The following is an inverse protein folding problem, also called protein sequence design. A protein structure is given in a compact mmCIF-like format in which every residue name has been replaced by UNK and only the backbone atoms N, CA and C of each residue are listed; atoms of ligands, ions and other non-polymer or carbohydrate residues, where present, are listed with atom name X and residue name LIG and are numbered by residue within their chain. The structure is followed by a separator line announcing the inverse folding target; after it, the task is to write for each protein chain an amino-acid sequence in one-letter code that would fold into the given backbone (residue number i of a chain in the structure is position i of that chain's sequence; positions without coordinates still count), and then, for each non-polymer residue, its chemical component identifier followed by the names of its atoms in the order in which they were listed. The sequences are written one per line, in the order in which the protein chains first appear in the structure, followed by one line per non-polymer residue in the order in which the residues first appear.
data_IF_875769770502
#
_entry.id   IF_875769770502
#
_cell.length_a   1.000
_cell.length_b   1.000
_cell.length_c   1.000
_cell.angle_alpha   90.00
_cell.angle_beta   90.00
_cell.angle_gamma   90.00
#
_symmetry.space_group_name_H-M   'P 1'
#
loop_
_entity.id
_entity.type
_entity.pdbx_description
1 polymer ?
#
# COMPACT_ATOMS: atom_id res chain seq x y z
N UNK A 1 -13.50 -0.81 -28.71
CA UNK A 1 -13.80 -0.37 -27.38
C UNK A 1 -14.67 -0.63 -27.32
N UNK A 2 -14.73 -0.37 -25.17
CA UNK A 2 -16.37 -1.03 -25.09
C UNK A 2 -17.18 0.08 -25.30
N UNK A 3 -18.75 -0.19 -24.84
CA UNK A 3 -19.94 0.75 -25.79
C UNK A 3 -19.90 1.91 -24.70
N UNK A 4 -19.84 1.87 -23.24
CA UNK A 4 -19.98 2.54 -22.31
C UNK A 4 -18.66 3.44 -21.61
N UNK A 5 -17.96 2.57 -21.38
CA UNK A 5 -16.45 3.33 -20.71
C UNK A 5 -15.43 1.77 -20.11
N UNK A 6 -14.34 2.07 -19.82
CA UNK A 6 -13.58 1.30 -19.56
C UNK A 6 -13.32 1.69 -18.18
N UNK A 7 -13.50 0.63 -16.86
CA UNK A 7 -13.79 1.00 -15.62
C UNK A 7 -12.52 0.94 -14.83
N UNK A 8 -11.77 1.33 -13.52
CA UNK A 8 -10.63 0.70 -12.58
C UNK A 8 -11.05 0.53 -11.35
N UNK A 9 -10.80 -0.07 -11.12
CA UNK A 9 -10.90 -0.65 -9.34
C UNK A 9 -9.14 -0.18 -9.01
N UNK A 10 -8.78 0.65 -8.29
CA UNK A 10 -7.52 1.50 -7.56
C UNK A 10 -8.11 1.35 -6.45
N UNK A 11 -7.02 0.95 -5.71
CA UNK A 11 -7.00 0.94 -3.57
C UNK A 11 -6.17 1.78 -3.09
N UNK A 12 -6.85 3.09 -3.34
CA UNK A 12 -6.74 4.33 -2.47
C UNK A 12 -8.12 4.94 -2.40
N UNK A 13 -7.83 5.71 -1.83
CA UNK A 13 -8.86 7.07 -1.97
C UNK A 13 -8.65 7.78 -3.16
N UNK A 14 -8.75 7.78 -4.52
CA UNK A 14 -8.63 8.43 -5.72
C UNK A 14 -9.03 10.15 -5.27
N UNK A 15 -8.09 11.41 -5.05
CA UNK A 15 -7.10 11.30 -6.12
C UNK A 15 -5.83 11.15 -5.13
N UNK A 16 -5.68 10.68 -4.18
CA UNK A 16 -4.31 10.05 -3.98
C UNK A 16 -4.01 8.74 -3.95
N UNK A 17 -2.89 9.04 -3.99
CA UNK A 17 -1.47 7.56 -4.36
C UNK A 17 -2.33 7.24 -5.98
N UNK A 18 -2.07 8.19 -6.78
CA UNK A 18 -2.23 8.07 -8.52
C UNK A 18 -1.12 6.81 -8.30
N UNK A 19 -1.07 5.92 -9.14
CA UNK A 19 0.34 4.98 -10.13
C UNK A 19 0.03 3.32 -9.44
N UNK A 20 1.25 2.50 -9.68
CA UNK A 20 1.34 1.31 -9.42
C UNK A 20 1.92 0.68 -7.64
N UNK A 21 1.61 1.36 -6.65
CA UNK A 21 1.70 1.13 -5.44
C UNK A 21 1.01 1.88 -4.59
N UNK A 22 -0.35 1.86 -4.75
CA UNK A 22 -1.12 2.38 -3.57
C UNK A 22 -0.97 2.48 -2.21
N UNK A 23 -1.38 0.90 -2.15
CA UNK A 23 -1.60 -0.27 -1.14
C UNK A 23 -0.13 0.61 0.29
N UNK A 24 1.32 0.28 -0.27
CA UNK A 24 2.85 0.07 0.16
C UNK A 24 2.75 2.02 0.32
N UNK A 25 2.18 2.93 -0.63
CA UNK A 25 2.45 4.08 -0.18
C UNK A 25 1.60 4.60 1.16
N UNK A 26 0.48 4.20 0.71
CA UNK A 26 -0.64 4.61 2.45
C UNK A 26 0.11 3.85 3.64
N UNK A 27 0.63 2.82 3.72
CA UNK A 27 1.06 2.17 4.93
C UNK A 27 2.09 3.11 5.30
N UNK A 28 3.65 3.39 4.27
CA UNK A 28 4.46 4.09 4.51
C UNK A 28 4.49 5.23 5.21
N UNK A 29 3.14 6.29 4.33
CA UNK A 29 3.26 7.65 5.16
C UNK A 29 2.45 7.36 6.00
N UNK A 30 2.36 6.62 6.20
CA UNK A 30 1.97 6.45 8.14
C UNK A 30 -0.43 6.44 8.48
N UNK A 31 -0.62 6.71 7.13
CA UNK A 31 -1.92 6.86 6.50
C UNK A 31 -2.99 5.87 7.87
N UNK A 32 -3.46 6.24 8.50
CA UNK A 32 -4.77 5.71 9.45
C UNK A 32 -5.93 4.75 8.25
N UNK A 33 -6.00 5.52 7.30
CA UNK A 33 -7.40 5.28 6.05
C UNK A 33 -6.54 4.99 4.91
N UNK A 34 -7.64 4.29 3.85
CA UNK A 34 -7.05 4.31 2.66
C UNK A 34 -9.05 3.54 1.66
N UNK A 35 -8.80 3.15 0.99
CA UNK A 35 -10.21 2.49 -0.03
C UNK A 35 -9.98 2.20 -1.08
N UNK A 36 -10.99 2.14 -1.60
CA UNK A 36 -11.19 1.51 -3.01
C UNK A 36 -12.06 2.42 -3.62
N UNK A 37 -11.43 2.64 -5.23
CA UNK A 37 -12.02 3.83 -6.27
C UNK A 37 -12.81 3.17 -7.24
N UNK A 38 -13.70 3.31 -7.68
CA UNK A 38 -13.79 2.70 -9.16
C UNK A 38 -13.60 4.07 -9.58
N UNK A 39 -12.85 3.77 -10.39
CA UNK A 39 -13.23 5.25 -11.87
C UNK A 39 -13.20 5.11 -13.28
N UNK A 40 -13.70 5.64 -13.69
CA UNK A 40 -13.28 5.78 -15.38
C UNK A 40 -12.07 5.97 -15.80
N UNK A 41 -11.78 4.94 -16.97
CA UNK A 41 -10.24 5.04 -17.33
C UNK A 41 -9.85 6.55 -18.14
N UNK A 42 -8.85 7.26 -18.09
CA UNK A 42 -8.32 8.54 -19.26
C UNK A 42 -7.10 7.78 -19.27
N UNK A 43 -6.34 8.46 -20.69
CA UNK A 43 -5.15 8.58 -21.24
C UNK A 43 -4.49 8.82 -19.93
N UNK A 44 -4.52 9.67 -18.78
CA UNK A 44 -3.91 10.42 -17.75
C UNK A 44 -3.82 8.99 -16.47
N UNK A 45 -2.65 8.63 -16.08
CA UNK A 45 -2.75 7.33 -14.90
C UNK A 45 -3.46 8.08 -14.08
N UNK A 46 -4.33 7.01 -13.46
CA UNK A 46 -5.36 7.08 -12.17
C UNK A 46 -6.22 8.41 -12.10
N UNK A 47 -6.28 9.07 -12.89
CA UNK A 47 -6.67 10.61 -13.38
C UNK A 47 -8.38 10.60 -13.51
N UNK A 48 -9.15 9.73 -14.16
CA UNK A 48 -10.08 9.97 -14.22
C UNK A 48 -11.62 9.97 -13.58
N UNK A 49 -12.74 10.51 -14.15
CA UNK A 49 -13.20 11.09 -12.45
C UNK A 49 -13.99 9.62 -11.73
N UNK A 50 -14.49 10.01 -10.44
CA UNK A 50 -14.62 8.67 -9.69
C UNK A 50 -15.98 8.19 -9.98
N UNK A 51 -16.56 7.28 -9.88
CA UNK A 51 -17.52 6.20 -10.20
C UNK A 51 -18.52 6.14 -8.82
N UNK A 52 -17.65 5.28 -7.95
CA UNK A 52 -17.55 5.21 -6.47
C UNK A 52 -16.60 5.01 -6.27
N UNK A 53 -16.88 5.52 -4.56
CA UNK A 53 -16.12 4.87 -3.30
C UNK A 53 -16.30 4.30 -1.94
N UNK A 54 -15.01 3.49 -1.59
CA UNK A 54 -15.32 2.74 -0.13
C UNK A 54 -14.20 3.09 0.80
N UNK A 55 -14.29 3.89 1.95
CA UNK A 55 -13.33 4.00 2.72
C UNK A 55 -13.36 2.78 4.10
N UNK A 56 -11.86 2.82 4.40
CA UNK A 56 -11.47 1.27 4.91
C UNK A 56 -10.32 1.87 5.72
N UNK A 57 -10.30 1.79 7.32
CA UNK A 57 -9.13 1.74 8.14
C UNK A 57 -8.14 0.89 7.85
N UNK A 58 -6.98 1.08 7.63
CA UNK A 58 -5.83 0.83 8.07
C UNK A 58 -5.12 0.74 9.50
N UNK A 59 -5.51 -1.06 9.64
CA UNK A 59 -4.88 -1.35 11.14
C UNK A 59 -3.79 -1.14 11.72
N UNK A 60 -3.17 -1.07 13.22
CA UNK A 60 -2.18 -0.35 13.30
C UNK A 60 -1.04 -1.64 13.37
N UNK A 61 -1.44 -2.97 12.73
CA UNK A 61 -0.29 -3.98 12.73
C UNK A 61 -0.32 -5.00 11.20
N UNK A 62 -1.40 -4.11 10.37
CA UNK A 62 -1.74 -4.56 9.51
C UNK A 62 -0.77 -4.29 8.43
N UNK A 63 -0.48 -5.44 7.52
CA UNK A 63 0.90 -5.39 6.78
C UNK A 63 0.25 -5.40 4.87
N UNK A 64 0.89 -4.74 3.97
CA UNK A 64 0.40 -4.51 3.05
C UNK A 64 -0.31 -5.46 2.20
N UNK A 65 0.07 -7.11 2.63
CA UNK A 65 -0.29 -7.93 2.14
C UNK A 65 -1.88 -8.53 1.81
N UNK A 66 -1.71 -7.82 3.68
CA UNK A 66 -3.32 -8.39 4.37
C UNK A 66 -4.32 -7.03 4.00
N UNK A 67 -3.75 -5.77 4.19
CA UNK A 67 -4.58 -5.05 3.94
C UNK A 67 -4.80 -4.93 2.29
N UNK A 68 -4.21 -5.34 1.01
CA UNK A 68 -4.46 -5.64 -0.16
C UNK A 68 -5.65 -6.88 -0.14
N UNK A 69 -5.37 -7.78 0.54
CA UNK A 69 -6.56 -9.20 0.70
C UNK A 69 -7.92 -8.82 0.98
N UNK A 70 -8.13 -7.80 1.77
CA UNK A 70 -9.10 -6.57 2.27
C UNK A 70 -10.26 -5.86 1.25
N UNK A 71 -9.09 -4.89 0.75
CA UNK A 71 -9.47 -3.91 -0.78
C UNK A 71 -9.76 -4.49 -1.71
N UNK A 72 -9.43 -5.47 -1.97
CA UNK A 72 -9.37 -6.62 -3.36
C UNK A 72 -11.19 -7.25 -2.96
N UNK A 73 -11.37 -7.89 -1.57
CA UNK A 73 -12.64 -8.26 -1.27
C UNK A 73 -13.54 -7.36 -1.63
N UNK A 74 -13.85 -5.81 -0.95
CA UNK A 74 -14.09 -4.70 -1.00
C UNK A 74 -14.46 -4.08 -2.06
N UNK A 75 -13.49 -4.08 -2.97
CA UNK A 75 -13.90 -3.61 -4.48
C UNK A 75 -14.79 -5.24 -5.15
N UNK A 76 -13.77 -6.09 -4.90
CA UNK A 76 -15.63 -6.59 -5.81
C UNK A 76 -16.68 -6.48 -5.56
N UNK A 77 -17.22 -6.55 -3.98
CA UNK A 77 -18.22 -6.13 -3.33
C UNK A 77 -19.22 -4.33 -3.95
N UNK A 78 -17.91 -3.54 -3.63
CA UNK A 78 -18.22 -2.54 -4.64
C UNK A 78 -18.25 -2.28 -6.03
N UNK A 79 -18.05 -2.77 -6.47
CA UNK A 79 -18.19 -3.25 -8.26
C UNK A 79 -19.27 -4.00 -8.38
N UNK A 80 -19.79 -5.07 -8.10
CA UNK A 80 -21.03 -5.26 -7.97
C UNK A 80 -21.94 -4.41 -7.45
N UNK A 81 -21.82 -3.79 -6.72
CA UNK A 81 -22.84 -2.71 -6.32
C UNK A 81 -23.16 -1.84 -7.02
N UNK A 82 -22.25 -1.37 -8.04
CA UNK A 82 -21.70 -0.30 -8.37
C UNK A 82 -22.73 -0.03 -9.90
N UNK A 83 -21.91 -1.68 -10.79
CA UNK A 83 -22.52 -1.94 -12.03
C UNK A 83 -23.79 -2.12 -12.33
N UNK A 84 -24.82 -2.46 -11.78
CA UNK A 84 -26.36 -2.20 -12.13
C UNK A 84 -26.75 -0.50 -12.65
N UNK A 85 -26.02 0.27 -11.93
CA UNK A 85 -26.37 1.65 -11.68
C UNK A 85 -25.14 2.50 -12.92
N UNK A 86 -24.29 2.01 -13.67
CA UNK A 86 -23.59 2.24 -14.26
C UNK A 86 -23.81 3.65 -15.09
N UNK A 87 -24.91 3.06 -15.84
CA UNK A 87 -25.59 3.95 -16.58
C UNK A 87 -26.20 5.70 -16.46
N UNK A 88 -26.76 5.20 -15.23
CA UNK A 88 -27.31 6.62 -14.05
C UNK A 88 -26.51 7.12 -12.96
N UNK A 89 -25.40 6.76 -12.86
CA UNK A 89 -24.63 7.27 -12.07
C UNK A 89 -23.55 8.86 -12.98
N UNK A 90 -23.95 9.64 -12.31
CA UNK A 90 -22.53 10.75 -13.07
C UNK A 90 -21.36 10.69 -12.21
N UNK A 91 -20.35 10.17 -12.96
CA UNK A 91 -19.10 10.11 -12.55
C UNK A 91 -18.67 11.91 -11.91
N UNK A 92 -17.54 11.55 -10.95
CA UNK A 92 -16.95 13.26 -10.67
C UNK A 92 -15.81 13.22 -10.46
N UNK A 93 -15.35 14.57 -11.28
CA UNK A 93 -14.11 14.73 -11.65
C UNK A 93 -12.86 14.74 -10.39
N UNK A 94 -12.13 14.22 -10.32
CA UNK A 94 -10.86 14.03 -9.17
C UNK A 94 -10.60 15.77 -9.22
N UNK A 95 -10.17 16.02 -7.64
CA UNK A 95 -9.46 17.28 -7.55
C UNK A 95 -7.75 17.26 -8.03
N UNK A 96 -7.55 17.72 -8.77
CA UNK A 96 -6.14 17.75 -9.16
C UNK A 96 -4.86 18.71 -7.77
N UNK A 97 -5.04 19.31 -7.38
CA UNK A 97 -4.60 19.63 -6.09
C UNK A 97 -4.53 19.27 -4.87
N UNK A 98 -5.28 17.60 -4.99
CA UNK A 98 -4.95 16.57 -3.83
C UNK A 98 -4.78 15.56 -4.41
N UNK A 99 -4.18 15.76 -4.95
CA UNK A 99 -3.25 14.20 -6.45
C UNK A 99 -1.79 14.32 -5.85
N UNK A 100 -1.51 12.62 -5.27
CA UNK A 100 -0.14 12.38 -4.83
C UNK A 100 -0.66 11.20 -5.93
N UNK A 101 0.69 10.59 -5.73
CA UNK A 101 1.48 9.89 -7.16
C UNK A 101 2.30 8.39 -6.41
N UNK A 102 2.46 7.60 -6.32
CA UNK A 102 3.20 6.25 -5.80
C UNK A 102 4.13 6.27 -7.08
N UNK A 103 5.07 5.48 -6.95
CA UNK A 103 6.21 4.68 -7.66
C UNK A 103 6.33 3.36 -7.66
N UNK A 104 6.91 2.92 -8.42
CA UNK A 104 6.98 1.26 -8.75
C UNK A 104 7.95 1.24 -7.85
N UNK A 105 7.67 0.22 -7.03
CA UNK A 105 8.64 -0.42 -5.81
C UNK A 105 9.92 -1.29 -6.18
N UNK A 106 10.78 -0.42 -6.02
CA UNK A 106 12.11 -1.42 -5.86
C UNK A 106 12.83 -2.51 -5.32
N UNK A 107 13.74 -2.80 -5.34
CA UNK A 107 14.49 -3.99 -4.62
C UNK A 107 15.48 -3.12 -2.85
N UNK A 108 15.53 -1.84 -3.83
CA UNK A 108 16.66 -1.47 -2.88
C UNK A 108 15.66 -0.39 -1.56
N UNK A 109 14.31 0.23 -2.02
CA UNK A 109 13.43 0.16 -1.67
C UNK A 109 13.17 -0.55 0.10
N UNK A 110 13.85 -2.07 -0.13
CA UNK A 110 13.52 -2.22 1.25
C UNK A 110 14.61 -2.01 2.33
N UNK A 111 15.53 -1.31 2.03
CA UNK A 111 16.82 -0.92 2.39
C UNK A 111 16.82 -0.40 3.74
N UNK A 112 16.82 -0.18 5.25
CA UNK A 112 16.42 0.36 6.62
C UNK A 112 17.53 1.23 7.00
N UNK A 113 17.13 1.98 7.18
CA UNK A 113 18.43 3.03 8.15
C UNK A 113 17.25 2.53 9.62
N UNK A 114 18.13 1.48 10.65
CA UNK A 114 17.85 1.18 11.54
C UNK A 114 18.20 2.71 12.73
N UNK A 115 18.67 3.54 12.95
CA UNK A 115 18.99 4.83 13.39
C UNK A 115 18.09 5.71 13.07
N UNK A 116 16.89 5.53 11.81
CA UNK A 116 15.56 6.56 12.03
C UNK A 116 14.81 6.67 12.37
N UNK A 117 13.67 7.47 11.96
CA UNK A 117 12.37 7.45 13.09
C UNK A 117 11.73 5.87 13.02
N UNK A 118 11.80 5.31 14.72
CA UNK A 118 11.04 4.03 14.54
C UNK A 118 9.35 3.90 14.23
N UNK A 119 8.80 4.79 13.77
CA UNK A 119 7.39 4.71 13.40
C UNK A 119 7.31 4.60 11.63
N UNK A 120 8.62 5.22 11.28
CA UNK A 120 8.91 5.25 9.74
C UNK A 120 9.36 3.90 9.28
N UNK A 121 10.27 3.21 10.56
CA UNK A 121 11.03 1.64 10.42
C UNK A 121 9.62 0.95 9.91
N UNK A 122 8.84 0.97 11.14
CA UNK A 122 7.55 0.05 10.88
C UNK A 122 7.07 -0.01 10.05
N UNK A 123 6.56 1.48 9.84
CA UNK A 123 5.57 1.72 8.62
C UNK A 123 5.64 0.76 7.23
N UNK A 124 7.24 0.82 6.95
CA UNK A 124 8.54 0.60 5.81
C UNK A 124 8.24 -1.04 5.91
N UNK A 125 8.54 -1.66 7.35
CA UNK A 125 8.29 -3.20 7.19
C UNK A 125 6.87 -3.49 7.08
N UNK A 126 5.83 -2.64 7.56
CA UNK A 126 4.40 -3.59 7.19
C UNK A 126 4.00 -3.37 6.07
N UNK A 127 4.98 -2.04 4.96
CA UNK A 127 4.63 -1.52 3.66
C UNK A 127 4.80 -2.85 2.68
N UNK A 128 6.22 -3.25 2.69
CA UNK A 128 7.37 -3.89 2.28
C UNK A 128 6.90 -5.46 2.95
N UNK A 129 6.34 -6.06 3.64
CA UNK A 129 6.25 -6.95 3.70
C UNK A 129 6.37 -8.77 3.43
N UNK A 130 5.84 -8.42 2.16
CA UNK A 130 5.74 -9.10 1.11
C UNK A 130 7.25 -9.45 -0.30
N UNK A 131 7.35 -8.12 -0.63
CA UNK A 131 8.20 -7.64 -1.44
C UNK A 131 8.12 -5.82 -1.51
N UNK A 132 9.33 -5.56 -1.19
CA UNK A 132 11.12 -6.11 -1.59
C UNK A 132 11.56 -7.00 -0.39
N UNK A 133 10.39 -7.19 0.84
CA UNK A 133 11.29 -6.93 2.24
C UNK A 133 11.93 -6.27 2.58
N UNK A 134 11.65 -5.58 3.73
CA UNK A 134 13.14 -4.35 4.49
C UNK A 134 13.82 -5.90 4.74
N UNK A 135 15.24 -4.93 4.99
CA UNK A 135 16.76 -5.54 5.37
C UNK A 135 17.99 -4.26 5.94
N UNK A 136 18.62 -4.73 6.27
CA UNK A 136 19.89 -3.94 6.23
C UNK A 136 21.11 -4.65 6.72
N UNK A 137 22.24 -4.03 6.41
CA UNK A 137 23.35 -4.67 6.59
C UNK A 137 24.28 -4.47 7.56
N UNK A 138 24.59 -5.91 7.98
CA UNK A 138 25.74 -5.83 9.39
C UNK A 138 26.91 -6.68 9.10
N UNK A 139 28.35 -6.23 8.97
CA UNK A 139 29.60 -6.65 8.65
C UNK A 139 29.35 -6.75 7.13
N UNK A 140 28.71 -6.15 6.56
CA UNK A 140 28.93 -6.46 5.21
C UNK A 140 27.95 -7.69 4.56
N UNK A 141 27.13 -7.91 5.90
CA UNK A 141 25.92 -8.80 4.99
C UNK A 141 24.62 -8.42 5.51
N UNK A 142 23.94 -8.83 3.81
CA UNK A 142 22.36 -8.52 4.21
C UNK A 142 21.76 -9.19 4.96
N UNK A 143 20.88 -8.62 6.11
CA UNK A 143 20.20 -9.40 6.93
C UNK A 143 18.55 -8.98 6.53
N UNK A 144 17.86 -9.64 6.43
CA UNK A 144 16.60 -9.41 6.39
C UNK A 144 15.63 -9.92 7.42
N UNK A 145 14.75 -8.69 7.60
CA UNK A 145 13.94 -8.35 8.76
C UNK A 145 12.66 -9.38 8.30
N UNK A 146 11.90 -10.58 9.37
CA UNK A 146 10.96 -11.41 8.97
C UNK A 146 10.26 -11.07 9.95
N UNK A 147 10.20 -10.65 11.20
CA UNK A 147 9.33 -10.23 12.56
C UNK A 147 10.05 -9.16 13.39
N UNK A 148 9.16 -7.96 13.58
CA UNK A 148 9.19 -7.05 14.25
C UNK A 148 7.82 -6.27 14.78
N UNK A 149 8.02 -5.27 15.69
CA UNK A 149 7.10 -4.66 16.37
C UNK A 149 7.40 -3.25 16.46
N UNK A 150 6.45 -2.60 16.35
CA UNK A 150 6.67 -1.23 17.08
C UNK A 150 6.19 -1.04 18.66
N UNK A 151 6.73 -0.81 20.12
CA UNK A 151 6.49 -0.82 21.27
C UNK A 151 7.26 0.77 22.10
N UNK A 152 6.15 1.13 22.31
CA UNK A 152 6.91 2.57 23.44
C UNK A 152 7.59 3.59 22.18
N UNK A 153 7.22 3.65 21.03
CA UNK A 153 8.22 4.31 20.01
C UNK A 153 9.23 3.88 19.63
N UNK A 154 9.48 2.42 19.90
CA UNK A 154 10.78 1.62 19.49
C UNK A 154 10.59 0.68 18.07
N UNK A 155 11.26 0.91 16.98
CA UNK A 155 10.99 -0.50 16.41
C UNK A 155 12.21 -1.82 16.71
N UNK A 156 11.22 -2.59 17.33
CA UNK A 156 11.76 -4.05 17.75
C UNK A 156 11.89 -5.01 17.07
N UNK A 157 13.19 -5.61 16.13
CA UNK A 157 13.44 -6.69 15.59
C UNK A 157 13.17 -8.21 15.96
N UNK A 158 12.68 -8.81 16.09
CA UNK A 158 12.40 -9.85 16.75
C UNK A 158 13.30 -11.20 15.93
N UNK A 159 12.88 -11.29 15.06
CA UNK A 159 13.56 -12.06 13.95
C UNK A 159 13.96 -12.05 12.35
N UNK A 160 15.00 -12.49 11.92
CA UNK A 160 15.78 -11.91 11.03
C UNK A 160 15.78 -13.30 10.41
N UNK A 161 16.51 -13.25 8.38
CA UNK A 161 16.88 -13.88 7.50
C UNK A 161 19.05 -13.59 7.30
N UNK A 162 19.78 -14.00 8.09
CA UNK A 162 20.93 -13.61 7.26
C UNK A 162 20.85 -14.21 6.35
N UNK A 163 22.23 -13.89 5.37
CA UNK A 163 22.39 -14.03 3.77
C UNK A 163 22.89 -15.32 3.96
N UNK A 164 22.51 -16.28 3.28
CA UNK A 164 22.79 -17.61 2.79
C UNK A 164 21.65 -18.40 3.94
N UNK A 165 21.33 -18.14 5.34
CA UNK A 165 20.95 -18.62 6.37
C UNK A 165 19.19 -19.11 6.08
N UNK A 166 18.92 -19.79 7.71
CA UNK A 166 17.29 -19.09 8.06
C UNK A 166 17.30 -18.74 9.10
N UNK A 167 15.87 -18.63 8.75
CA UNK A 167 15.68 -17.70 9.96
C UNK A 167 15.81 -18.11 11.48
N UNK A 168 16.17 -16.74 12.47
CA UNK A 168 16.49 -17.04 13.74
C UNK A 168 16.00 -15.30 13.93
N UNK A 169 16.07 -15.50 15.54
CA UNK A 169 15.80 -14.99 16.58
C UNK A 169 17.01 -13.58 16.76
N UNK A 170 16.52 -12.53 16.42
CA UNK A 170 17.59 -11.25 16.48
C UNK A 170 17.92 -10.85 17.86
N UNK A 171 19.17 -11.17 18.33
CA UNK A 171 19.24 -10.67 19.77
C UNK A 171 20.45 -9.69 19.65
N UNK A 172 20.45 -8.61 19.88
CA UNK A 172 20.88 -7.42 19.65
C UNK A 172 22.48 -7.60 20.95
#
# INVERSE_FOLDING_TARGET
MPRLSSINIHYSLLPKYRGASPVESAILNGETETGVTIQQMEFKMDAGPIIAEEKVAILPDEKAGELRKRLIKIGGELLVKTLPNITTIKPSPQNEADSTNCKKIKKEDGLMDLDSDAVKNYNKFRAYATWPRTFFFKDGKKIIITEAKLENNQFIIKKVIPEGGKEVEYKV
#
